data_IF_497221891950
#
_entry.id   IF_497221891950
#
_cell.length_a   1.000
_cell.length_b   1.000
_cell.length_c   1.000
_cell.angle_alpha   90.00
_cell.angle_beta   90.00
_cell.angle_gamma   90.00
#
_symmetry.space_group_name_H-M   'P 1'
#
loop_
_entity.id
_entity.type
_entity.pdbx_description
1 polymer ?
#
# COMPACT_ATOMS: atom_id res chain seq x y z
N UNK A 1 2.35 22.06 20.90
CA UNK A 1 1.23 21.99 20.34
C UNK A 1 0.21 21.99 21.13
N UNK A 2 -0.47 22.98 21.30
CA UNK A 2 -1.94 22.89 21.51
C UNK A 2 -2.80 22.02 21.13
N UNK A 3 -3.97 21.52 21.88
CA UNK A 3 -4.99 20.48 21.31
C UNK A 3 -5.55 21.04 20.25
N UNK A 4 -5.75 22.52 20.63
CA UNK A 4 -6.97 22.93 19.39
C UNK A 4 -6.17 23.05 18.19
N UNK A 5 -4.85 23.63 18.39
CA UNK A 5 -4.13 23.38 16.67
C UNK A 5 -4.72 21.85 16.30
N UNK A 6 -4.28 20.96 16.37
CA UNK A 6 -4.54 19.64 16.25
C UNK A 6 -5.48 19.40 15.80
N UNK A 7 -6.65 19.55 16.71
CA UNK A 7 -8.32 19.00 15.97
C UNK A 7 -8.44 20.48 14.74
N UNK A 8 -7.97 21.71 14.50
CA UNK A 8 -8.56 22.21 13.89
C UNK A 8 -7.67 21.40 12.66
N UNK A 9 -6.55 21.30 12.58
CA UNK A 9 -6.05 20.80 11.28
C UNK A 9 -6.23 19.57 11.16
N UNK A 10 -6.77 18.79 11.80
CA UNK A 10 -7.30 17.03 11.68
C UNK A 10 -8.84 17.54 10.70
N UNK A 11 -9.56 18.60 11.48
CA UNK A 11 -10.65 19.14 10.24
C UNK A 11 -10.76 19.53 9.41
N UNK A 12 -9.63 20.22 9.04
CA UNK A 12 -8.91 20.93 7.59
C UNK A 12 -8.54 19.25 6.81
N UNK A 13 -7.67 18.54 7.11
CA UNK A 13 -6.99 17.44 6.34
C UNK A 13 -8.23 16.32 6.10
N UNK A 14 -9.55 16.91 7.18
CA UNK A 14 -10.72 15.72 7.11
C UNK A 14 -11.24 16.34 5.68
N UNK A 15 -11.91 17.83 5.53
CA UNK A 15 -12.23 18.23 4.77
C UNK A 15 -11.94 18.04 3.49
N UNK A 16 -10.44 18.19 3.13
CA UNK A 16 -9.58 18.42 2.00
C UNK A 16 -9.39 16.76 1.15
N UNK A 17 -9.67 16.02 2.38
CA UNK A 17 -9.92 14.24 1.39
C UNK A 17 -10.93 14.09 1.02
N UNK A 18 -12.59 15.17 1.71
CA UNK A 18 -13.77 14.91 0.85
C UNK A 18 -13.38 15.53 -0.64
N UNK A 19 -12.92 16.96 -0.30
CA UNK A 19 -13.12 18.08 -1.76
C UNK A 19 -11.75 17.35 -2.96
N UNK A 20 -10.66 17.29 -2.43
CA UNK A 20 -9.48 17.04 -2.82
C UNK A 20 -9.22 18.17 -4.35
N UNK A 21 -8.99 19.46 -3.47
CA UNK A 21 -8.99 20.84 -4.27
C UNK A 21 -7.78 20.35 -5.18
N UNK A 22 -6.29 19.83 -4.28
CA UNK A 22 -5.33 20.11 -4.34
C UNK A 22 -5.01 19.76 -5.65
N UNK A 23 -3.68 20.01 -6.51
CA UNK A 23 -3.07 19.26 -7.59
C UNK A 23 -2.76 18.35 -7.18
N UNK A 24 -3.20 16.97 -8.24
CA UNK A 24 -3.01 15.42 -8.84
C UNK A 24 -1.52 15.38 -8.55
N UNK A 25 -0.88 13.78 -7.60
CA UNK A 25 0.19 13.79 -7.74
C UNK A 25 0.59 13.14 -9.70
N UNK A 26 1.27 13.93 -10.17
CA UNK A 26 1.97 13.58 -11.18
C UNK A 26 1.83 12.03 -12.00
N UNK A 27 0.86 11.90 -12.84
CA UNK A 27 0.62 10.36 -13.24
C UNK A 27 -0.20 9.79 -12.69
N UNK A 28 -1.09 10.12 -12.08
CA UNK A 28 -2.28 9.58 -11.20
C UNK A 28 -3.34 10.19 -11.40
N UNK A 29 -3.56 11.40 -12.44
CA UNK A 29 -5.44 11.54 -12.83
C UNK A 29 -5.05 10.70 -14.35
N UNK A 30 -6.16 9.95 -13.64
CA UNK A 30 -6.38 8.98 -15.25
C UNK A 30 -8.33 8.97 -15.10
N UNK A 31 -8.84 8.15 -16.05
CA UNK A 31 -10.12 8.22 -15.79
C UNK A 31 -10.64 7.22 -15.61
N UNK A 32 -9.85 5.91 -15.43
CA UNK A 32 -9.71 4.37 -15.04
C UNK A 32 -9.25 4.02 -13.96
N UNK A 33 -10.43 3.67 -12.88
CA UNK A 33 -10.37 3.40 -11.45
C UNK A 33 -9.37 2.25 -11.09
N UNK A 34 -8.82 1.65 -12.19
CA UNK A 34 -8.00 0.18 -12.08
C UNK A 34 -7.07 0.79 -12.41
N UNK A 35 -7.03 1.37 -13.48
CA UNK A 35 -5.61 1.97 -14.07
C UNK A 35 -4.78 2.81 -13.03
N UNK A 36 -5.21 3.69 -12.59
CA UNK A 36 -5.33 4.14 -10.92
C UNK A 36 -4.33 3.37 -10.03
N UNK A 37 -5.16 2.64 -9.64
CA UNK A 37 -4.36 1.50 -8.81
C UNK A 37 -2.79 0.68 -9.23
N UNK A 38 -2.69 0.53 -10.26
CA UNK A 38 -1.45 0.27 -11.02
C UNK A 38 -0.62 1.12 -11.36
N UNK A 39 -1.11 2.41 -11.54
CA UNK A 39 -0.42 3.82 -11.31
C UNK A 39 0.63 4.09 -10.35
N UNK A 40 -0.88 3.79 -9.15
CA UNK A 40 -0.14 4.16 -7.84
C UNK A 40 1.08 2.96 -7.02
N UNK A 41 1.04 1.69 -7.52
CA UNK A 41 1.58 0.54 -7.61
C UNK A 41 2.83 1.22 -8.03
N UNK A 42 3.08 1.86 -9.30
CA UNK A 42 4.77 2.19 -10.10
C UNK A 42 5.00 3.00 -9.16
N UNK A 43 4.51 4.31 -8.74
CA UNK A 43 4.85 5.44 -7.56
C UNK A 43 5.15 5.21 -6.46
N UNK A 44 5.23 4.05 -6.34
CA UNK A 44 5.47 3.33 -4.67
C UNK A 44 6.72 3.01 -5.50
N UNK A 45 7.24 2.21 -6.18
CA UNK A 45 8.35 1.72 -6.54
C UNK A 45 9.61 2.57 -6.69
N UNK A 46 8.97 3.89 -7.46
CA UNK A 46 9.69 5.09 -7.25
C UNK A 46 10.31 5.27 -6.34
N UNK A 47 9.42 5.54 -5.15
CA UNK A 47 9.85 6.37 -4.31
C UNK A 47 10.50 5.33 -3.51
N UNK A 48 9.50 3.60 -3.38
CA UNK A 48 11.50 2.79 -2.94
C UNK A 48 12.68 3.02 -3.55
N UNK A 49 12.53 3.48 -4.67
CA UNK A 49 14.19 3.25 -5.80
C UNK A 49 14.47 4.71 -5.58
N UNK A 50 14.37 5.47 -4.93
CA UNK A 50 14.87 6.74 -4.34
C UNK A 50 15.50 6.43 -2.78
N UNK A 51 14.28 5.87 -2.22
CA UNK A 51 14.83 5.71 -0.75
C UNK A 51 15.70 4.49 -0.18
N UNK A 52 16.59 3.92 -1.29
CA UNK A 52 17.09 2.76 -1.44
C UNK A 52 18.89 3.64 -2.03
N UNK A 53 18.54 4.55 -2.12
CA UNK A 53 20.03 5.58 -2.65
C UNK A 53 19.92 6.18 -1.52
N UNK A 54 19.12 6.58 -0.33
CA UNK A 54 19.83 7.03 0.56
C UNK A 54 19.58 6.77 2.34
N UNK A 55 19.86 5.23 1.57
CA UNK A 55 20.02 4.23 2.74
C UNK A 55 18.79 4.34 4.37
N UNK A 56 18.81 3.45 4.95
CA UNK A 56 18.23 3.67 6.40
C UNK A 56 16.31 3.49 6.55
N UNK A 57 15.96 3.95 5.15
CA UNK A 57 14.92 4.29 5.25
C UNK A 57 14.05 2.42 5.06
N UNK A 58 14.69 1.66 5.83
CA UNK A 58 13.96 -0.02 5.31
C UNK A 58 12.79 -0.17 5.86
N UNK A 59 12.35 0.17 7.30
CA UNK A 59 10.62 0.28 7.38
C UNK A 59 9.69 0.96 6.19
N UNK A 60 9.98 2.41 5.91
CA UNK A 60 9.24 2.70 4.73
C UNK A 60 9.52 1.95 3.44
N UNK A 61 10.41 1.42 2.93
CA UNK A 61 10.84 0.50 1.81
C UNK A 61 10.00 -0.96 2.36
N UNK A 62 9.89 -1.79 3.21
CA UNK A 62 8.77 -2.63 3.26
C UNK A 62 7.51 -2.00 3.47
N UNK A 63 6.96 -1.21 3.89
CA UNK A 63 5.75 -0.76 3.78
C UNK A 63 5.20 -0.56 2.55
N UNK A 64 6.24 0.24 1.59
CA UNK A 64 5.72 0.74 0.32
C UNK A 64 5.94 -0.16 -0.69
N UNK A 65 6.31 -1.37 -0.36
CA UNK A 65 6.39 -2.46 -1.18
C UNK A 65 5.64 -3.31 -1.08
N UNK A 66 5.05 -3.50 0.40
CA UNK A 66 3.31 -4.20 0.45
C UNK A 66 2.59 -3.31 0.31
N UNK A 67 2.49 -1.73 0.16
CA UNK A 67 1.40 -1.53 -0.83
C UNK A 67 1.49 -1.60 -2.60
N UNK A 68 2.44 -1.90 -2.40
CA UNK A 68 2.87 -1.81 -4.75
C UNK A 68 2.14 -2.97 -4.67
N UNK A 69 2.60 -3.77 -4.08
CA UNK A 69 2.15 -5.75 -4.16
C UNK A 69 0.20 -5.71 -4.46
N UNK A 70 0.07 -5.13 -3.17
CA UNK A 70 -1.24 -4.76 -2.85
C UNK A 70 -2.54 -4.03 -3.67
N UNK A 71 -1.75 -2.79 -4.55
CA UNK A 71 -2.16 -2.26 -5.31
C UNK A 71 -2.33 -2.84 -6.87
N UNK A 72 -1.15 -3.20 -7.12
CA UNK A 72 -1.07 -4.22 -8.44
C UNK A 72 -2.23 -5.80 -8.14
N UNK A 73 -2.26 -6.00 -7.16
CA UNK A 73 -3.41 -6.85 -7.00
C UNK A 73 -4.99 -6.43 -7.56
N UNK A 74 -5.07 -5.10 -6.15
CA UNK A 74 -6.25 -4.25 -6.33
C UNK A 74 -6.38 -3.87 -8.26
N UNK A 75 -5.52 -3.63 -8.60
CA UNK A 75 -5.85 -3.46 -10.58
C UNK A 75 -6.01 -4.79 -11.33
N UNK A 76 -5.68 -5.65 -10.52
CA UNK A 76 -6.12 -7.08 -11.14
C UNK A 76 -7.36 -7.42 -11.05
N UNK A 77 -7.98 -7.32 -9.75
CA UNK A 77 -9.37 -7.65 -9.06
C UNK A 77 -10.43 -6.55 -9.80
N UNK A 78 -9.99 -5.21 -9.89
CA UNK A 78 -10.94 -4.23 -10.60
C UNK A 78 -11.13 -4.66 -12.30
N UNK A 79 -9.98 -4.55 -12.61
CA UNK A 79 -9.76 -5.15 -14.34
C UNK A 79 -11.07 -6.38 -14.39
N UNK A 80 -10.84 -7.42 -13.55
CA UNK A 80 -11.71 -8.61 -13.37
C UNK A 80 -13.47 -7.72 -12.49
N UNK A 81 -13.24 -7.21 -12.23
CA UNK A 81 -14.75 -7.26 -11.90
C UNK A 81 -14.98 -7.87 -10.63
N UNK A 82 -14.11 -7.92 -9.52
CA UNK A 82 -14.52 -8.99 -8.64
C UNK A 82 -14.45 -7.43 -6.98
N UNK A 83 -13.83 -6.25 -7.76
CA UNK A 83 -14.01 -5.19 -6.59
C UNK A 83 -14.34 -3.73 -7.36
N UNK A 84 -15.68 -3.05 -6.76
CA UNK A 84 -15.53 -2.11 -7.30
C UNK A 84 -14.90 -0.77 -7.29
N UNK A 85 -15.02 0.52 -8.01
CA UNK A 85 -14.07 1.30 -7.62
C UNK A 85 -14.17 2.00 -6.20
N UNK A 86 -15.45 2.05 -5.56
CA UNK A 86 -15.42 2.76 -4.66
C UNK A 86 -16.00 1.74 -3.00
N UNK A 87 -15.08 0.67 -2.99
CA UNK A 87 -15.02 -0.75 -2.14
C UNK A 87 -13.79 -0.87 -0.99
N UNK A 88 -14.38 -0.23 0.01
CA UNK A 88 -13.30 -0.45 1.08
C UNK A 88 -12.38 -1.57 0.63
N UNK A 89 -11.05 -1.89 0.83
CA UNK A 89 -10.53 -3.47 1.13
C UNK A 89 -9.79 -3.06 1.57
N UNK A 90 -9.30 -4.40 2.86
CA UNK A 90 -8.37 -3.89 3.52
C UNK A 90 -7.17 -4.90 3.14
N UNK A 91 -6.15 -4.93 3.78
CA UNK A 91 -4.82 -5.27 3.45
C UNK A 91 -4.95 -7.12 3.40
N UNK A 92 -5.53 -7.62 4.22
CA UNK A 92 -6.06 -9.00 4.38
C UNK A 92 -7.02 -9.27 3.36
N UNK A 93 -8.19 -8.58 3.29
CA UNK A 93 -9.13 -8.65 2.11
C UNK A 93 -8.92 -8.75 0.94
N UNK A 94 -7.74 -7.88 0.49
CA UNK A 94 -7.43 -8.23 -0.99
C UNK A 94 -6.47 -9.27 -1.25
N UNK A 95 -5.89 -10.13 -0.52
CA UNK A 95 -5.16 -11.23 -0.66
C UNK A 95 -6.24 -12.55 -0.35
N UNK A 96 -7.34 -12.40 -0.11
CA UNK A 96 -8.25 -13.45 0.15
C UNK A 96 -8.95 -13.45 -1.25
N UNK A 97 -9.30 -12.01 -1.47
CA UNK A 97 -10.08 -11.27 -3.05
C UNK A 97 -9.27 -12.30 -4.20
N UNK A 98 -7.51 -11.68 -4.07
CA UNK A 98 -6.38 -12.65 -4.99
C UNK A 98 -6.65 -14.31 -5.10
N UNK A 99 -7.20 -14.62 -4.15
CA UNK A 99 -7.30 -16.52 -4.35
C UNK A 99 -8.61 -16.61 -4.85
N UNK A 100 -9.79 -15.79 -4.34
CA UNK A 100 -10.82 -16.15 -5.42
C UNK A 100 -11.29 -15.49 -6.66
N UNK A 101 -10.06 -14.67 -7.05
CA UNK A 101 -10.19 -14.59 -8.69
C UNK A 101 -9.13 -15.38 -9.34
N UNK A 102 -8.69 -16.10 -9.02
CA UNK A 102 -7.92 -17.12 -9.39
C UNK A 102 -6.80 -16.86 -9.60
N UNK A 103 -6.22 -15.16 -9.05
CA UNK A 103 -4.58 -14.72 -9.13
C UNK A 103 -3.55 -15.78 -8.51
N UNK A 104 -3.78 -16.28 -7.71
CA UNK A 104 -3.17 -17.43 -7.13
C UNK A 104 -3.47 -18.18 -6.32
N UNK A 105 -2.99 -19.39 -5.75
CA UNK A 105 -3.54 -20.43 -4.89
C UNK A 105 -3.67 -20.03 -3.32
N UNK A 106 -4.26 -20.92 -2.50
CA UNK A 106 -4.50 -21.13 -0.87
C UNK A 106 -3.22 -20.64 -0.25
N UNK A 107 -2.11 -21.32 -0.91
CA UNK A 107 -0.85 -21.61 0.14
C UNK A 107 0.00 -20.20 -0.31
N UNK A 108 -0.69 -19.44 -1.64
CA UNK A 108 0.29 -18.35 -1.96
C UNK A 108 -0.30 -17.48 -1.40
N UNK A 109 -1.36 -17.04 -1.10
CA UNK A 109 -2.18 -16.08 -0.17
C UNK A 109 -2.26 -16.38 1.54
N UNK A 110 -2.10 -17.98 2.08
CA UNK A 110 -1.84 -17.76 3.10
C UNK A 110 -0.18 -17.47 3.50
N UNK A 111 0.68 -17.42 2.50
CA UNK A 111 2.24 -16.66 2.63
C UNK A 111 2.46 -14.95 2.95
N UNK A 112 1.32 -14.68 1.57
CA UNK A 112 1.46 -13.18 1.79
C UNK A 112 0.08 -12.80 3.17
N UNK A 113 -0.58 -13.50 3.33
CA UNK A 113 -1.35 -12.74 4.69
C UNK A 113 -0.29 -13.32 6.07
N UNK A 114 0.58 -14.24 6.02
CA UNK A 114 1.37 -14.34 7.23
C UNK A 114 2.35 -13.61 7.05
N UNK A 115 2.86 -13.38 5.92
CA UNK A 115 4.32 -12.04 5.95
C UNK A 115 3.95 -10.65 6.17
N UNK A 116 2.15 -10.65 5.62
CA UNK A 116 2.00 -9.00 6.65
C UNK A 116 1.68 -8.95 7.82
N UNK A 117 0.67 -9.88 8.41
CA UNK A 117 0.66 -9.98 9.79
C UNK A 117 1.87 -10.34 10.62
N UNK A 118 3.35 -10.77 9.78
CA UNK A 118 4.37 -11.04 11.15
C UNK A 118 5.10 -9.42 10.96
N UNK A 119 5.12 -8.90 9.62
CA UNK A 119 5.93 -7.50 9.66
C UNK A 119 4.89 -6.59 10.83
N UNK A 120 3.33 -6.39 10.22
CA UNK A 120 2.68 -5.62 11.84
C UNK A 120 3.06 -6.09 12.99
N UNK A 121 2.73 -7.32 13.06
CA UNK A 121 2.89 -7.28 14.67
C UNK A 121 4.51 -7.30 15.37
N UNK A 122 5.32 -7.83 14.84
CA UNK A 122 7.01 -7.04 15.05
C UNK A 122 6.93 -5.47 14.77
N UNK A 123 6.74 -4.84 14.13
CA UNK A 123 6.47 -3.61 14.37
C UNK A 123 5.88 -2.95 15.42
N UNK A 124 4.97 -3.46 15.57
CA UNK A 124 3.69 -3.09 16.84
C UNK A 124 5.02 -3.32 18.52
N UNK A 125 4.80 -4.65 18.34
CA UNK A 125 5.95 -4.84 19.60
C UNK A 125 7.44 -4.59 20.11
N UNK A 126 7.95 -3.73 19.28
CA UNK A 126 9.32 -3.13 19.44
C UNK A 126 10.48 -4.50 18.71
N UNK A 127 9.95 -5.91 18.84
CA UNK A 127 10.54 -6.69 18.20
C UNK A 127 11.39 -7.35 16.68
N UNK A 128 11.34 -6.17 16.13
CA UNK A 128 11.84 -5.84 14.76
C UNK A 128 11.65 -4.84 14.10
N UNK A 129 12.68 -4.13 14.25
CA UNK A 129 13.28 -3.03 13.14
C UNK A 129 13.17 -3.27 12.07
N UNK A 130 12.94 -2.77 10.80
CA UNK A 130 13.03 -3.53 9.69
C UNK A 130 14.48 -3.25 8.61
N UNK A 131 15.48 -4.26 8.59
CA UNK A 131 16.38 -4.36 8.30
C UNK A 131 16.72 -4.26 6.85
N UNK A 132 18.36 -4.00 6.23
CA UNK A 132 18.36 -3.80 4.99
C UNK A 132 18.14 -5.15 4.28
N UNK A 133 18.40 -6.32 4.78
CA UNK A 133 18.20 -7.40 4.22
C UNK A 133 16.27 -7.67 4.00
N UNK A 134 15.29 -7.44 5.31
CA UNK A 134 14.10 -7.21 4.90
C UNK A 134 14.01 -6.43 3.82
N UNK A 135 14.23 -5.30 3.77
CA UNK A 135 13.90 -4.11 2.59
C UNK A 135 13.78 -4.84 1.54
N UNK A 136 15.31 -5.72 1.20
CA UNK A 136 15.55 -5.98 0.00
C UNK A 136 15.23 -6.97 -0.79
N UNK A 137 14.32 -7.92 0.32
CA UNK A 137 13.62 -9.16 -0.11
C UNK A 137 12.69 -8.46 -0.26
N UNK A 138 11.69 -7.46 0.13
CA UNK A 138 10.48 -7.12 -0.08
C UNK A 138 10.56 -6.03 -1.34
N UNK A 139 11.59 -5.48 -1.66
CA UNK A 139 11.68 -5.14 -2.69
C UNK A 139 11.61 -6.07 -4.33
N UNK A 140 12.06 -7.12 -3.90
CA UNK A 140 12.23 -8.34 -4.86
C UNK A 140 11.10 -9.18 -4.97
N UNK A 141 10.07 -8.88 -4.04
CA UNK A 141 8.48 -8.91 -4.27
C UNK A 141 7.94 -8.17 -4.71
N UNK A 142 8.08 -7.24 -4.54
CA UNK A 142 7.06 -6.44 -5.58
C UNK A 142 7.42 -6.14 -6.52
#
# INVERSE_FOLDING_TARGET
>A
MDDSDIEDTLDFVSEEFRTGTGKPENGLDVDDPALLQLRKSCRMLEAVESLQQQNGYYTVIIEASFAAIERSIQFYLQEKGYIREDEFVDHRKVYELGENAALYGSNFKDKLIRLWENNRSRTYYREGVGTEKNAILMVELA
#
